data_IF_293516471980
#
_entry.id   IF_293516471980
#
_cell.length_a   1.000
_cell.length_b   1.000
_cell.length_c   1.000
_cell.angle_alpha   90.00
_cell.angle_beta   90.00
_cell.angle_gamma   90.00
#
_symmetry.space_group_name_H-M   'P 1'
#
loop_
_entity.id
_entity.type
_entity.pdbx_description
1 polymer ?
#
# COMPACT_ATOMS: atom_id res chain seq x y z
N UNK A 1 -11.04 -0.77 -23.23
CA UNK A 1 -11.07 -0.10 -22.54
C UNK A 1 -10.13 -0.48 -21.15
N UNK A 2 -9.97 0.05 -19.97
CA UNK A 2 -10.32 -0.37 -18.87
C UNK A 2 -9.94 0.59 -17.85
N UNK A 3 -10.20 0.77 -16.14
CA UNK A 3 -10.11 1.73 -15.32
C UNK A 3 -9.16 0.82 -14.36
N UNK A 4 -7.75 1.85 -13.47
CA UNK A 4 -6.97 0.93 -12.72
C UNK A 4 -8.01 1.43 -11.59
N UNK A 5 -7.42 0.95 -10.30
CA UNK A 5 -7.38 0.95 -8.96
C UNK A 5 -6.03 0.52 -8.39
N UNK A 6 -5.30 1.42 -7.58
CA UNK A 6 -4.65 1.15 -6.93
C UNK A 6 -5.24 1.10 -5.09
N UNK A 7 -5.19 0.26 -4.22
CA UNK A 7 -5.31 -0.90 -3.05
C UNK A 7 -5.02 -1.44 -2.04
N UNK A 8 -5.26 -1.87 -0.79
CA UNK A 8 -5.11 -2.27 -0.09
C UNK A 8 -6.24 -3.52 0.55
N UNK A 9 -7.73 -2.54 0.51
CA UNK A 9 -8.51 -3.43 0.90
C UNK A 9 -8.43 -4.62 2.42
N UNK A 10 -8.12 -3.74 2.74
CA UNK A 10 -7.48 -4.66 4.52
C UNK A 10 -8.49 -4.20 5.72
N UNK A 11 -9.41 -4.81 6.26
CA UNK A 11 -10.24 -6.03 4.38
C UNK A 11 -11.22 -5.18 3.27
N UNK A 12 -11.68 -5.74 2.78
CA UNK A 12 -12.32 -5.67 1.43
C UNK A 12 -13.85 -4.80 2.27
N UNK A 13 -14.39 -3.76 2.04
CA UNK A 13 -15.55 -3.28 2.79
C UNK A 13 -16.36 -2.36 1.45
N UNK A 14 -17.27 -2.17 2.53
CA UNK A 14 -18.41 -1.17 0.97
C UNK A 14 -18.12 0.11 1.02
N UNK A 15 -17.07 0.70 1.30
CA UNK A 15 -16.65 1.71 0.46
C UNK A 15 -15.41 2.01 -0.38
N UNK A 16 -15.04 0.34 -0.20
CA UNK A 16 -14.25 -0.69 -1.63
C UNK A 16 -15.08 -0.77 -2.50
N UNK A 17 -16.08 -1.10 -2.42
CA UNK A 17 -17.29 -1.83 -3.28
C UNK A 17 -17.97 -0.37 -4.10
N UNK A 18 -17.90 0.52 -3.28
CA UNK A 18 -18.85 1.87 -3.86
C UNK A 18 -17.54 2.44 -4.40
N UNK A 19 -16.50 2.36 -4.75
CA UNK A 19 -15.61 2.59 -5.65
C UNK A 19 -15.19 2.40 -6.41
N UNK A 20 -15.54 1.43 -6.41
CA UNK A 20 -15.27 0.12 -7.69
C UNK A 20 -17.36 0.52 -8.53
N UNK A 21 -18.07 0.58 -8.01
CA UNK A 21 -19.28 0.44 -8.78
C UNK A 21 -19.33 1.91 -9.02
N UNK A 22 -18.66 3.05 -8.61
CA UNK A 22 -18.95 4.38 -8.80
C UNK A 22 -17.77 4.53 -9.99
N UNK A 23 -16.71 4.28 -9.83
CA UNK A 23 -15.75 4.32 -11.46
C UNK A 23 -16.39 3.62 -12.73
N UNK A 24 -16.80 2.40 -12.48
CA UNK A 24 -17.31 1.87 -13.61
C UNK A 24 -18.74 2.67 -14.00
N UNK A 25 -19.51 2.82 -12.86
CA UNK A 25 -20.83 3.91 -13.57
C UNK A 25 -20.51 5.11 -13.97
N UNK A 26 -19.58 5.89 -14.02
CA UNK A 26 -18.91 6.86 -14.72
C UNK A 26 -18.30 6.71 -15.89
N UNK A 27 -17.54 5.52 -15.83
CA UNK A 27 -16.60 5.23 -17.46
C UNK A 27 -17.07 4.04 -18.60
N UNK A 28 -17.83 3.32 -17.86
CA UNK A 28 -18.32 1.72 -17.99
C UNK A 28 -17.78 1.07 -18.86
N UNK A 29 -16.33 1.14 -18.34
CA UNK A 29 -15.14 -0.18 -18.16
C UNK A 29 -15.36 -0.85 -17.29
N UNK A 30 -14.61 -1.89 -17.69
CA UNK A 30 -14.15 -2.66 -16.46
C UNK A 30 -12.82 -2.22 -15.73
N UNK A 31 -12.73 -3.17 -14.31
CA UNK A 31 -12.13 -2.95 -13.75
C UNK A 31 -10.89 -3.70 -13.36
N UNK A 32 -9.47 -2.94 -13.21
CA UNK A 32 -8.61 -3.83 -12.81
C UNK A 32 -7.65 -2.94 -11.72
N UNK A 33 -7.49 -4.11 -10.64
CA UNK A 33 -7.05 -3.89 -9.08
C UNK A 33 -5.44 -3.91 -8.97
N UNK A 34 -4.35 -3.05 -8.93
CA UNK A 34 -3.26 -3.88 -7.84
C UNK A 34 -3.48 -3.36 -6.90
N UNK A 35 -3.42 -4.76 -5.69
CA UNK A 35 -3.27 -4.24 -4.36
C UNK A 35 -2.51 -5.11 -3.99
N UNK A 36 -1.95 -4.49 -2.44
CA UNK A 36 -1.13 -4.78 -1.51
C UNK A 36 -1.56 -6.43 -0.98
N UNK A 37 -0.26 -6.70 -0.86
CA UNK A 37 -0.51 -8.46 -0.60
C UNK A 37 -0.32 -8.52 1.15
N UNK A 38 0.73 -9.13 1.51
CA UNK A 38 0.19 -9.52 2.93
C UNK A 38 0.72 -8.34 4.23
N UNK A 39 0.94 -7.52 3.56
CA UNK A 39 1.55 -6.15 4.51
C UNK A 39 0.98 -4.73 3.60
N UNK A 40 0.72 -3.39 4.35
CA UNK A 40 0.18 -2.55 3.93
C UNK A 40 1.49 -1.15 3.92
N UNK A 41 0.70 -0.39 3.16
CA UNK A 41 1.79 1.03 3.42
C UNK A 41 2.09 1.54 4.38
N UNK A 42 1.42 1.53 5.50
CA UNK A 42 1.44 1.72 6.43
C UNK A 42 2.62 1.04 7.69
N UNK A 43 2.65 0.04 7.01
CA UNK A 43 3.88 -1.21 7.88
C UNK A 43 3.14 -2.30 8.90
N UNK A 44 1.90 -2.38 8.23
CA UNK A 44 1.09 -3.11 8.99
C UNK A 44 0.88 -4.73 8.45
N UNK A 45 0.61 -5.81 9.03
CA UNK A 45 0.08 -6.64 8.79
C UNK A 45 -1.24 -6.81 8.18
N UNK A 46 -1.75 -7.00 6.73
CA UNK A 46 -3.14 -7.24 6.53
C UNK A 46 -4.12 -7.90 7.47
N UNK A 47 -5.04 -7.92 7.45
CA UNK A 47 -5.98 -8.67 8.89
C UNK A 47 -6.62 -10.15 7.85
N UNK A 48 -6.44 -9.94 6.89
CA UNK A 48 -6.35 -11.38 6.31
C UNK A 48 -5.32 -12.05 5.00
N UNK A 49 -5.66 -13.04 4.33
CA UNK A 49 -4.63 -13.22 3.40
C UNK A 49 -5.02 -12.47 1.88
N UNK A 50 -3.80 -12.21 1.11
CA UNK A 50 -3.86 -11.96 -0.40
C UNK A 50 -5.01 -12.45 -1.05
N UNK A 51 -4.93 -13.56 -0.85
CA UNK A 51 -5.84 -14.70 -2.02
C UNK A 51 -7.59 -14.51 -1.19
N UNK A 52 -8.00 -14.62 0.15
CA UNK A 52 -9.10 -13.43 0.37
C UNK A 52 -9.38 -12.42 0.45
N UNK A 53 -8.65 -12.07 0.09
CA UNK A 53 -9.13 -10.24 -0.16
C UNK A 53 -9.15 -10.06 -1.77
N UNK A 54 -8.42 -10.46 -2.56
CA UNK A 54 -8.29 -10.61 -3.91
C UNK A 54 -10.05 -11.23 -4.69
N UNK A 55 -10.23 -12.40 -4.12
CA UNK A 55 -11.90 -13.16 -4.30
C UNK A 55 -12.79 -12.03 -3.64
N UNK A 56 -12.54 -11.31 -2.55
CA UNK A 56 -13.08 -10.21 -2.12
C UNK A 56 -13.61 -9.00 -3.38
N UNK A 57 -12.30 -8.60 -3.47
CA UNK A 57 -12.41 -7.71 -4.87
C UNK A 57 -12.91 -8.24 -6.11
N UNK A 58 -13.33 -9.39 -6.43
CA UNK A 58 -13.89 -10.00 -7.73
C UNK A 58 -14.95 -10.17 -7.43
N UNK A 59 -15.44 -10.36 -6.31
CA UNK A 59 -17.05 -10.31 -6.06
C UNK A 59 -17.60 -9.07 -5.89
N UNK A 60 -16.81 -7.90 -5.29
CA UNK A 60 -16.62 -6.88 -5.10
C UNK A 60 -17.66 -5.83 -6.30
N UNK A 61 -16.78 -6.78 -7.34
CA UNK A 61 -16.71 -5.87 -9.14
C UNK A 61 -15.74 -5.97 -9.42
N UNK A 62 -14.15 -5.61 -8.79
CA UNK A 62 -13.40 -5.65 -9.90
C UNK A 62 -13.04 -6.98 -10.89
N UNK A 63 -12.30 -6.61 -11.96
CA UNK A 63 -12.34 -7.73 -12.85
C UNK A 63 -11.22 -8.15 -13.42
N UNK A 64 -9.77 -7.75 -12.65
CA UNK A 64 -9.05 -8.19 -12.80
C UNK A 64 -8.02 -7.97 -11.42
N UNK A 65 -7.17 -8.61 -10.48
CA UNK A 65 -6.80 -8.00 -9.12
C UNK A 65 -5.20 -8.87 -9.51
N UNK A 66 -4.64 -7.58 -9.49
CA UNK A 66 -2.71 -8.02 -9.76
C UNK A 66 -2.03 -7.59 -7.93
N UNK A 67 -1.24 -8.32 -7.95
CA UNK A 67 -0.29 -8.49 -6.66
C UNK A 67 0.43 -7.03 -7.36
N UNK A 68 0.56 -6.25 -5.99
CA UNK A 68 1.79 -4.87 -5.78
C UNK A 68 2.79 -5.69 -5.13
N UNK A 69 3.83 -5.83 -5.36
CA UNK A 69 4.96 -6.66 -4.69
C UNK A 69 5.28 -5.95 -3.41
N UNK A 70 5.40 -7.06 -2.61
CA UNK A 70 5.64 -5.88 -0.78
C UNK A 70 6.77 -4.67 -1.11
N UNK A 71 7.60 -5.24 -1.57
CA UNK A 71 8.23 -4.17 -1.53
C UNK A 71 8.38 -2.98 -1.84
N UNK A 72 7.34 -2.94 -2.87
CA UNK A 72 6.50 -1.55 -3.03
C UNK A 72 5.32 -1.26 -2.37
N UNK A 73 4.33 -2.58 -1.71
CA UNK A 73 3.81 -1.78 -1.15
C UNK A 73 3.76 -1.71 0.65
N UNK A 74 5.24 -2.08 1.19
CA UNK A 74 6.00 -1.52 2.39
C UNK A 74 6.71 -0.37 2.04
N UNK A 75 6.37 0.77 2.25
CA UNK A 75 7.13 1.91 1.21
C UNK A 75 6.42 3.20 1.63
N UNK A 76 6.98 4.08 1.50
CA UNK A 76 6.62 5.67 1.37
C UNK A 76 4.74 5.80 0.30
N UNK A 77 4.37 6.99 0.27
CA UNK A 77 3.56 6.95 -0.78
C UNK A 77 3.75 7.39 -1.91
N UNK A 78 5.14 8.07 -2.31
CA UNK A 78 5.86 8.37 -3.69
C UNK A 78 5.93 6.94 -4.07
N UNK A 79 6.45 6.01 -3.68
CA UNK A 79 7.03 4.53 -4.20
C UNK A 79 6.24 3.53 -4.26
N UNK A 80 4.77 3.52 -3.35
CA UNK A 80 3.73 2.74 -3.40
C UNK A 80 3.08 3.23 -5.08
N UNK A 81 2.84 4.57 -4.72
CA UNK A 81 1.83 5.32 -6.00
C UNK A 81 2.58 4.96 -7.54
N UNK A 82 3.87 5.24 -7.21
CA UNK A 82 4.92 4.89 -8.70
C UNK A 82 5.29 3.52 -8.98
N UNK A 83 5.01 2.46 -8.07
CA UNK A 83 4.93 1.55 -8.62
C UNK A 83 3.51 1.15 -8.62
N UNK A 84 2.53 0.84 -7.99
CA UNK A 84 1.28 0.67 -8.66
C UNK A 84 0.90 1.57 -9.68
N UNK A 85 0.91 2.73 -10.40
CA UNK A 85 0.96 3.39 -11.41
C UNK A 85 1.71 2.84 -12.69
N UNK A 86 2.82 2.15 -12.30
CA UNK A 86 3.79 1.85 -13.37
C UNK A 86 3.39 0.11 -13.54
N UNK A 87 2.79 -0.67 -12.41
CA UNK A 87 2.42 -2.04 -12.91
C UNK A 87 0.51 -1.80 -14.03
N UNK A 88 -0.25 -0.48 -13.36
CA UNK A 88 -0.88 -0.52 -14.32
C UNK A 88 -1.15 0.14 -15.49
N UNK A 89 -0.20 0.59 -16.02
CA UNK A 89 0.11 1.61 -16.97
C UNK A 89 1.49 0.59 -17.84
N UNK A 90 1.06 -0.52 -17.74
CA UNK A 90 1.73 -1.74 -18.49
C UNK A 90 0.79 -2.25 -19.06
N UNK A 91 -0.69 -2.08 -18.81
CA UNK A 91 -2.06 -2.63 -19.40
C UNK A 91 -2.20 -1.16 -20.71
N UNK A 92 -1.94 -2.38 -21.86
CA UNK A 92 -2.33 -0.88 -22.84
C UNK A 92 -3.64 -0.67 -23.24
N UNK A 93 -4.54 -1.48 -22.83
CA UNK A 93 -5.89 -1.21 -22.23
C UNK A 93 -6.31 -0.41 -21.07
N UNK A 94 -5.76 0.07 -20.65
CA UNK A 94 -5.69 0.54 -19.06
C UNK A 94 -5.75 3.07 -19.50
N UNK A 95 -7.48 3.34 -19.51
CA UNK A 95 -7.43 4.33 -19.76
C UNK A 95 -7.74 5.52 -18.76
N UNK A 96 -8.44 5.04 -17.29
CA UNK A 96 -8.02 5.65 -16.56
C UNK A 96 -7.95 5.48 -15.00
N UNK A 97 -7.31 6.00 -14.29
CA UNK A 97 -7.19 5.86 -13.06
C UNK A 97 -8.08 6.23 -12.37
N UNK A 98 -8.97 5.80 -11.13
CA UNK A 98 -9.53 5.75 -10.28
C UNK A 98 -9.03 6.00 -9.22
N UNK A 99 -9.30 6.37 -8.16
CA UNK A 99 -8.34 7.18 -6.77
C UNK A 99 -9.76 7.46 -6.13
N UNK A 100 -9.85 6.75 -4.76
CA UNK A 100 -10.77 7.39 -3.52
C UNK A 100 -10.26 8.96 -3.02
N UNK A 101 -10.43 10.17 -2.78
CA UNK A 101 -9.78 11.04 -2.27
C UNK A 101 -11.16 11.48 -1.17
N UNK A 102 -10.73 12.66 -0.20
CA UNK A 102 -11.80 13.62 0.49
C UNK A 102 -12.30 14.40 -0.24
N UNK A 103 -10.97 15.44 -0.89
CA UNK A 103 -11.23 16.61 -1.80
C UNK A 103 -11.38 16.09 -3.05
N UNK A 104 -12.23 15.43 -3.88
CA UNK A 104 -12.73 15.09 -5.41
C UNK A 104 -12.22 16.50 -6.52
N UNK A 105 -11.95 17.77 -6.14
CA UNK A 105 -11.62 18.75 -7.02
C UNK A 105 -10.69 18.35 -7.90
N UNK A 106 -10.66 17.73 -9.09
CA UNK A 106 -9.32 17.27 -9.32
C UNK A 106 -8.39 18.23 -10.41
N UNK A 107 -8.76 19.58 -10.18
CA UNK A 107 -7.73 20.63 -10.82
C UNK A 107 -6.80 21.20 -9.91
N UNK A 108 -7.42 21.04 -8.02
CA UNK A 108 -6.87 20.92 -6.87
C UNK A 108 -6.12 20.02 -6.94
N UNK A 109 -6.36 19.36 -6.99
CA UNK A 109 -5.40 17.42 -6.83
C UNK A 109 -3.72 17.73 -7.64
N UNK A 110 -4.46 18.52 -8.85
CA UNK A 110 -3.03 18.22 -9.99
C UNK A 110 -2.20 19.42 -9.71
N UNK A 111 -3.09 20.48 -9.26
CA UNK A 111 -1.75 21.72 -8.79
C UNK A 111 -1.29 21.56 -7.62
N UNK A 112 -1.61 20.35 -6.76
CA UNK A 112 -0.58 20.31 -5.79
C UNK A 112 0.40 19.25 -6.20
N UNK A 113 0.11 18.39 -7.34
CA UNK A 113 0.87 17.66 -7.39
C UNK A 113 2.21 18.17 -8.50
N UNK A 114 1.34 19.14 -8.92
CA UNK A 114 2.60 20.02 -9.95
C UNK A 114 3.34 21.21 -9.00
N UNK A 115 2.93 21.79 -7.67
CA UNK A 115 3.47 22.58 -6.90
C UNK A 115 4.77 21.21 -6.47
N UNK A 116 4.75 20.33 -6.38
CA UNK A 116 6.25 19.16 -5.86
C UNK A 116 7.35 19.75 -6.82
N UNK A 117 6.98 20.34 -8.02
CA UNK A 117 7.79 20.37 -9.43
C UNK A 117 8.36 21.69 -9.25
N UNK A 118 7.69 22.64 -8.99
CA UNK A 118 7.90 23.75 -8.54
C UNK A 118 9.37 24.78 -7.49
N UNK A 119 10.30 24.86 -8.51
CA UNK A 119 11.44 25.07 -7.75
C UNK A 119 11.38 26.17 -6.51
N UNK A 120 10.48 26.87 -6.55
CA UNK A 120 10.31 28.03 -5.46
C UNK A 120 9.76 27.09 -3.99
N UNK A 121 8.88 26.02 -4.48
CA UNK A 121 8.18 25.00 -3.84
C UNK A 121 9.67 24.36 -2.55
N UNK A 122 10.29 23.73 -3.71
CA UNK A 122 11.64 23.18 -3.64
C UNK A 122 12.27 23.69 -2.15
N UNK A 123 12.87 24.46 -2.88
CA UNK A 123 13.75 26.00 -1.83
C UNK A 123 13.30 26.22 -0.60
N UNK A 124 12.02 26.26 -0.97
CA UNK A 124 11.36 26.44 0.67
C UNK A 124 11.36 25.30 1.55
N UNK A 125 11.17 23.70 1.12
CA UNK A 125 11.14 22.20 1.39
C UNK A 125 12.52 22.39 2.25
N UNK A 126 13.46 22.52 0.98
CA UNK A 126 14.60 22.61 1.68
C UNK A 126 14.97 23.08 2.76
N UNK A 127 14.78 24.30 2.69
CA UNK A 127 15.04 25.49 3.86
C UNK A 127 14.24 25.09 5.55
N UNK A 128 13.03 24.26 5.06
CA UNK A 128 11.90 23.84 6.48
C UNK A 128 12.81 22.20 6.49
N UNK A 129 13.54 22.10 6.17
CA UNK A 129 13.98 20.79 6.52
C UNK A 129 15.26 21.30 6.99
N UNK A 130 15.78 21.74 6.78
CA UNK A 130 17.46 22.24 7.60
C UNK A 130 16.87 22.73 8.58
N UNK A 131 15.89 23.21 8.95
CA UNK A 131 15.06 24.45 9.97
C UNK A 131 14.51 22.93 11.37
N UNK A 132 14.69 21.66 10.75
CA UNK A 132 14.05 20.37 11.18
C UNK A 132 13.19 19.94 11.38
N UNK A 133 12.57 20.52 10.32
CA UNK A 133 10.71 20.53 9.65
C UNK A 133 11.21 18.73 8.97
N UNK A 134 10.08 17.95 9.24
CA UNK A 134 10.11 16.55 8.47
C UNK A 134 9.22 17.15 7.32
N UNK A 135 9.49 16.02 6.38
CA UNK A 135 9.10 16.40 4.67
C UNK A 135 7.55 16.70 4.96
N UNK A 136 6.55 15.91 5.23
CA UNK A 136 5.51 15.98 5.10
C UNK A 136 4.83 17.75 5.21
N UNK A 137 5.49 18.15 6.58
CA UNK A 137 5.08 19.56 7.40
C UNK A 137 5.82 20.74 6.14
N UNK A 138 7.24 20.66 5.85
CA UNK A 138 7.69 21.30 4.94
C UNK A 138 7.20 21.37 3.19
N UNK A 139 6.56 20.02 3.02
CA UNK A 139 6.20 20.55 1.44
C UNK A 139 4.67 21.21 1.97
N UNK A 140 3.91 20.90 2.94
CA UNK A 140 2.38 21.48 3.27
C UNK A 140 2.74 22.77 3.10
N UNK A 141 4.30 23.06 4.00
CA UNK A 141 4.53 25.05 4.62
C UNK A 141 4.67 25.80 3.17
N UNK A 142 5.67 24.99 2.72
CA UNK A 142 5.74 25.35 1.03
C UNK A 142 4.37 25.78 -0.11
N UNK A 143 3.71 24.95 -0.11
CA UNK A 143 2.42 25.01 -0.73
C UNK A 143 1.82 25.94 -0.81
N UNK A 144 1.53 26.32 0.99
CA UNK A 144 0.56 27.30 1.78
C UNK A 144 1.22 28.41 0.85
N UNK A 145 2.80 28.68 1.53
CA UNK A 145 3.14 29.74 1.10
C UNK A 145 3.27 30.12 -0.24
N UNK A 146 3.08 29.52 -1.32
CA UNK A 146 2.79 29.71 -2.76
C UNK A 146 1.56 29.73 -3.22
N UNK A 147 1.04 28.82 -3.04
CA UNK A 147 -0.08 28.59 -3.90
C UNK A 147 -1.36 29.03 -2.70
N UNK A 148 -1.56 29.18 -2.05
CA UNK A 148 -2.29 29.48 -0.73
C UNK A 148 -2.77 28.47 0.26
N UNK A 149 -3.69 28.34 1.17
CA UNK A 149 -4.98 27.23 2.19
C UNK A 149 -4.88 26.02 1.36
N UNK A 150 -5.95 26.68 0.24
CA UNK A 150 -6.54 25.49 -0.22
C UNK A 150 -6.24 24.37 -0.90
N UNK A 151 -4.80 24.76 -1.71
CA UNK A 151 -3.74 24.03 -2.09
C UNK A 151 -3.31 23.08 -1.15
N UNK A 152 -2.85 23.84 0.12
CA UNK A 152 -1.87 23.01 1.37
C UNK A 152 -2.77 21.89 1.76
N UNK A 153 -3.91 22.40 2.06
CA UNK A 153 -5.15 21.71 2.93
C UNK A 153 -5.32 20.03 2.07
N UNK A 154 -4.88 20.02 0.75
CA UNK A 154 -5.02 19.05 -0.15
C UNK A 154 -4.03 17.70 0.78
N UNK A 155 -2.83 18.16 1.12
CA UNK A 155 -1.47 17.77 1.69
C UNK A 155 -2.01 16.65 3.06
N UNK A 156 -3.06 17.54 3.86
CA UNK A 156 -3.57 17.39 4.96
C UNK A 156 -4.25 15.79 5.51
N UNK A 157 -4.69 15.15 4.59
CA UNK A 157 -5.37 13.91 4.41
C UNK A 157 -4.92 13.22 3.68
N UNK A 158 -4.79 11.74 4.16
CA UNK A 158 -3.89 10.57 3.89
C UNK A 158 -4.26 10.32 2.54
N UNK A 159 -5.69 10.16 2.02
CA UNK A 159 -5.96 9.72 0.77
C UNK A 159 -5.70 10.66 -0.32
N UNK A 160 -6.18 12.49 -0.02
CA UNK A 160 -5.40 13.47 -1.23
C UNK A 160 -3.85 13.40 -1.12
N UNK A 161 -3.09 12.74 0.03
CA UNK A 161 -1.51 12.62 -0.30
C UNK A 161 -1.34 10.91 -1.31
N UNK A 162 -2.21 10.51 -1.02
CA UNK A 162 -1.59 9.31 -2.15
C UNK A 162 -2.38 9.41 -3.44
N UNK A 163 -3.57 10.40 -3.75
CA UNK A 163 -3.55 11.18 -4.89
C UNK A 163 -3.06 12.11 -5.68
N UNK A 164 -2.56 12.67 -5.02
CA UNK A 164 -1.86 13.58 -5.32
C UNK A 164 0.14 12.79 -6.00
N UNK A 165 0.32 11.72 -5.25
CA UNK A 165 1.53 11.04 -5.62
C UNK A 165 1.22 10.17 -6.80
N UNK A 166 -0.28 9.39 -7.07
CA UNK A 166 -0.68 9.22 -8.40
C UNK A 166 -0.78 9.70 -9.36
N UNK A 167 -1.13 10.97 -9.33
CA UNK A 167 -1.00 12.14 -10.48
C UNK A 167 -0.17 12.65 -10.59
N UNK A 168 1.38 12.75 -10.13
CA UNK A 168 2.99 12.46 -9.88
C UNK A 168 3.47 11.79 -11.01
N UNK A 169 2.84 10.55 -10.67
CA UNK A 169 3.45 9.03 -11.57
C UNK A 169 2.27 8.59 -12.85
N UNK A 170 1.66 9.16 -13.08
CA UNK A 170 0.54 9.04 -14.13
C UNK A 170 1.14 9.55 -15.62
N UNK A 171 1.04 8.63 -16.25
CA UNK A 171 1.29 9.29 -17.68
C UNK A 171 0.09 9.39 -17.86
N UNK A 172 0.60 10.93 -19.13
CA UNK A 172 -0.49 11.34 -19.80
C UNK A 172 -1.51 11.04 -20.25
N UNK A 173 -1.25 10.23 -20.86
CA UNK A 173 -2.47 9.44 -22.31
C UNK A 173 -3.14 8.22 -20.97
N UNK A 174 -3.31 8.81 -19.60
CA UNK A 174 -4.18 7.71 -18.49
C UNK A 174 -4.90 9.06 -17.66
N UNK A 175 -6.38 9.03 -17.79
CA UNK A 175 -6.98 10.15 -17.60
C UNK A 175 -7.51 9.67 -15.81
N UNK A 176 -7.18 10.71 -14.79
CA UNK A 176 -7.54 10.74 -13.58
C UNK A 176 -8.56 10.70 -13.60
N UNK A 177 -9.52 10.08 -12.56
CA UNK A 177 -11.16 9.81 -12.02
C UNK A 177 -11.00 10.07 -10.06
N UNK A 178 -11.08 10.69 -10.19
CA UNK A 178 -11.17 11.22 -8.73
C UNK A 178 -12.67 11.29 -8.29
N UNK A 179 -13.04 10.27 -6.83
CA UNK A 179 -13.86 9.38 -6.41
C UNK A 179 -14.46 10.41 -5.27
N UNK A 180 -15.47 10.94 -4.64
CA UNK A 180 -15.15 11.18 -3.35
C UNK A 180 -15.52 10.26 -2.55
N UNK A 181 -15.02 10.10 -1.48
CA UNK A 181 -15.17 9.14 -0.16
C UNK A 181 -16.77 9.38 0.38
N UNK A 182 -17.39 8.38 0.30
CA UNK A 182 -18.69 8.39 1.05
C UNK A 182 -18.51 7.98 2.47
N UNK A 183 -19.47 8.02 3.54
CA UNK A 183 -19.09 7.71 4.81
C UNK A 183 -18.41 8.30 6.15
N UNK A 184 -17.72 7.21 6.60
CA UNK A 184 -16.93 7.86 7.64
C UNK A 184 -15.57 8.18 7.15
N UNK A 185 -14.97 9.24 7.98
CA UNK A 185 -13.97 9.86 7.72
C UNK A 185 -12.72 8.94 8.33
N UNK A 186 -11.13 8.56 7.47
CA UNK A 186 -10.50 7.87 7.36
C UNK A 186 -9.83 7.84 9.45
N UNK A 187 -9.79 6.49 9.50
CA UNK A 187 -9.74 6.20 11.02
C UNK A 187 -10.35 6.99 11.86
N UNK A 188 -12.23 7.10 11.45
CA UNK A 188 -13.03 7.10 12.51
C UNK A 188 -13.21 5.90 13.26
N UNK A 189 -14.33 6.19 14.36
CA UNK A 189 -14.47 5.11 15.47
C UNK A 189 -16.21 5.20 14.98
N UNK A 190 -16.68 6.36 14.32
CA UNK A 190 -17.80 6.37 13.75
C UNK A 190 -18.57 5.25 12.86
N UNK A 191 -20.01 4.70 12.55
CA UNK A 191 -20.39 4.23 10.90
C UNK A 191 -21.35 5.31 10.57
N UNK A 192 -21.84 5.12 9.51
CA UNK A 192 -22.74 5.87 8.75
C UNK A 192 -23.42 5.14 7.72
N UNK A 193 -24.59 4.93 7.78
CA UNK A 193 -24.92 4.33 6.36
C UNK A 193 -24.80 2.80 6.02
N UNK A 194 -24.11 2.06 7.14
CA UNK A 194 -23.49 0.88 6.28
C UNK A 194 -21.75 1.18 6.11
N UNK A 195 -21.42 2.32 5.98
CA UNK A 195 -20.02 2.85 6.03
C UNK A 195 -19.28 2.64 7.49
N UNK A 196 -18.15 2.05 7.49
CA UNK A 196 -16.93 2.14 8.70
C UNK A 196 -15.59 2.20 7.73
N UNK A 197 -14.87 3.14 8.66
CA UNK A 197 -13.33 2.95 8.63
C UNK A 197 -12.70 1.26 8.45
N UNK A 198 -11.66 1.01 7.97
CA UNK A 198 -10.68 -0.09 7.65
C UNK A 198 -10.38 -0.50 9.46
N UNK A 199 -9.45 0.74 9.89
CA UNK A 199 -9.44 0.41 11.30
C UNK A 199 -10.51 0.01 12.54
N UNK A 200 -11.65 0.70 11.79
CA UNK A 200 -13.02 0.17 12.82
C UNK A 200 -13.32 -1.35 12.38
N UNK A 201 -13.13 -1.47 11.42
CA UNK A 201 -13.39 -3.00 10.64
C UNK A 201 -12.61 -3.77 11.41
N UNK A 202 -11.61 -3.82 11.20
CA UNK A 202 -10.23 -4.53 11.92
C UNK A 202 -10.49 -4.62 13.58
N UNK A 203 -10.50 -3.51 13.71
CA UNK A 203 -11.13 -3.80 15.68
C UNK A 203 -12.24 -4.32 15.82
N UNK A 204 -13.52 -4.29 15.54
CA UNK A 204 -14.33 -5.05 15.43
C UNK A 204 -14.04 -7.34 15.54
N UNK A 205 -13.34 -7.24 13.62
CA UNK A 205 -12.61 -8.12 13.71
C UNK A 205 -12.04 -8.69 14.80
N UNK A 206 -11.18 -8.69 15.48
CA UNK A 206 -10.30 -8.63 16.57
C UNK A 206 -11.39 -9.05 17.64
N UNK A 207 -12.31 -8.29 17.98
CA UNK A 207 -13.52 -8.96 19.15
C UNK A 207 -14.26 -9.98 18.88
N UNK A 208 -13.99 -10.30 18.10
CA UNK A 208 -14.79 -11.52 17.25
C UNK A 208 -16.77 -11.07 16.82
N UNK A 209 -17.33 -9.33 16.75
CA UNK A 209 -18.00 -8.79 16.54
C UNK A 209 -18.17 -8.95 15.06
N UNK A 210 -19.68 -9.23 14.64
CA UNK A 210 -20.16 -9.46 13.37
C UNK A 210 -19.57 -7.72 12.67
N UNK A 211 -19.42 -8.38 11.04
CA UNK A 211 -19.35 -7.10 10.37
C UNK A 211 -19.79 -6.98 9.00
N UNK A 212 -20.81 -7.94 8.87
CA UNK A 212 -21.57 -7.86 7.95
C UNK A 212 -22.42 -6.83 7.40
N UNK A 213 -22.87 -5.92 8.01
CA UNK A 213 -22.59 -4.17 7.73
C UNK A 213 -22.16 -3.33 7.01
N UNK A 214 -21.05 -3.61 7.25
CA UNK A 214 -19.78 -2.98 6.50
C UNK A 214 -19.34 -3.44 5.38
N UNK A 215 -18.95 -4.76 5.64
CA UNK A 215 -18.33 -5.77 4.93
C UNK A 215 -18.69 -6.74 4.21
N UNK A 216 -19.48 -6.80 3.24
CA UNK A 216 -19.82 -7.86 2.13
C UNK A 216 -19.23 -9.28 2.08
N UNK A 217 -17.94 -9.51 2.74
CA UNK A 217 -17.38 -10.82 3.09
C UNK A 217 -16.39 -11.20 4.35
N UNK A 218 -16.89 -11.96 4.73
CA UNK A 218 -16.27 -11.87 6.43
C UNK A 218 -15.15 -12.60 5.95
N UNK A 219 -13.70 -12.68 6.72
CA UNK A 219 -12.94 -12.97 6.71
C UNK A 219 -12.78 -14.68 8.07
N UNK A 220 -12.06 -15.72 7.44
CA UNK A 220 -12.87 -16.53 7.81
C UNK A 220 -11.48 -16.73 9.26
N UNK A 221 -10.05 -16.56 8.55
CA UNK A 221 -9.22 -16.09 9.78
C UNK A 221 -8.47 -15.01 10.08
N UNK A 222 -7.71 -14.43 10.88
CA UNK A 222 -7.49 -13.10 10.91
C UNK A 222 -5.98 -13.24 11.18
N UNK A 223 -5.15 -12.59 11.07
CA UNK A 223 -3.10 -12.50 10.97
C UNK A 223 -3.40 -11.45 12.06
N UNK A 224 -2.97 -11.42 12.98
CA UNK A 224 -2.58 -10.29 13.96
C UNK A 224 -1.21 -10.40 14.56
N UNK A 225 -0.88 -8.85 14.21
CA UNK A 225 0.65 -8.36 14.53
C UNK A 225 1.63 -9.09 15.76
N UNK A 226 0.88 -8.75 17.07
CA UNK A 226 1.30 -9.79 17.99
C UNK A 226 1.69 -11.27 17.59
N UNK A 227 1.37 -11.66 17.06
CA UNK A 227 1.86 -13.31 16.72
C UNK A 227 2.89 -13.17 15.92
N UNK A 228 3.72 -12.48 15.59
CA UNK A 228 4.83 -11.45 14.76
C UNK A 228 6.20 -11.30 15.72
N UNK A 229 5.42 -10.91 17.03
CA UNK A 229 6.27 -10.21 17.72
C UNK A 229 7.38 -10.67 17.75
N UNK A 230 7.67 -12.01 18.59
CA UNK A 230 8.46 -12.36 19.14
C UNK A 230 9.43 -12.58 17.61
N UNK A 231 9.39 -12.89 16.36
CA UNK A 231 9.90 -12.77 15.14
C UNK A 231 10.26 -11.81 14.54
N UNK A 232 9.63 -10.62 14.86
CA UNK A 232 10.35 -9.44 14.52
C UNK A 232 11.68 -9.23 16.02
N UNK A 233 11.56 -9.04 16.95
CA UNK A 233 12.43 -8.93 17.89
C UNK A 233 13.74 -9.67 17.72
N UNK A 234 13.44 -10.97 17.51
CA UNK A 234 14.46 -11.91 17.16
C UNK A 234 15.44 -11.21 15.72
N UNK A 235 14.55 -11.15 14.52
CA UNK A 235 14.90 -10.68 13.36
C UNK A 235 15.91 -9.17 14.02
N UNK A 236 15.21 -8.40 14.96
CA UNK A 236 15.95 -6.61 15.00
C UNK A 236 17.44 -7.28 15.75
N UNK A 237 17.14 -8.30 16.77
CA UNK A 237 18.41 -8.24 18.06
C UNK A 237 19.49 -8.94 16.88
N UNK A 238 19.24 -9.59 15.76
CA UNK A 238 19.85 -10.16 14.73
C UNK A 238 21.08 -9.15 13.69
N UNK A 239 20.37 -8.38 13.34
CA UNK A 239 20.98 -7.30 12.87
C UNK A 239 22.09 -6.24 13.22
N UNK A 240 23.23 -6.54 12.45
CA UNK A 240 24.00 -4.84 12.91
C UNK A 240 23.56 -3.76 12.50
N UNK A 241 24.04 -2.62 13.26
CA UNK A 241 24.14 -1.18 12.58
C UNK A 241 23.62 -1.06 10.75
N UNK A 242 25.01 -1.86 10.22
CA UNK A 242 25.03 -1.33 8.96
C UNK A 242 23.67 -2.13 8.66
N UNK A 243 23.08 -3.36 8.43
CA UNK A 243 22.14 -3.98 7.86
C UNK A 243 20.95 -2.91 7.91
N UNK A 244 20.59 -2.37 9.39
CA UNK A 244 19.62 -1.38 9.44
C UNK A 244 19.90 -0.39 8.76
N UNK A 245 21.01 0.07 8.94
CA UNK A 245 21.69 1.55 7.35
C UNK A 245 20.95 1.28 6.05
N UNK A 246 21.12 -0.30 5.42
CA UNK A 246 20.41 -0.41 4.13
C UNK A 246 19.24 -0.68 3.95
N UNK A 247 18.47 -0.32 5.03
CA UNK A 247 16.30 -0.77 4.76
C UNK A 247 15.92 0.82 4.85
N UNK A 248 15.09 0.68 3.81
CA UNK A 248 14.55 1.88 3.16
C UNK A 248 14.26 2.62 4.09
N UNK A 249 13.88 4.09 4.15
CA UNK A 249 13.77 5.20 4.47
C UNK A 249 14.33 5.26 5.94
N UNK A 250 15.82 4.56 6.16
CA UNK A 250 16.91 4.82 6.91
C UNK A 250 18.20 5.66 6.90
N UNK A 251 17.62 6.61 7.22
CA UNK A 251 18.56 7.93 7.45
C UNK A 251 18.94 8.48 8.39
N UNK A 252 20.23 9.37 7.95
CA UNK A 252 20.83 10.30 9.23
C UNK A 252 20.86 9.70 10.40
N UNK A 253 21.70 8.53 10.72
CA UNK A 253 21.94 8.27 11.69
C UNK A 253 20.63 6.98 12.62
N UNK A 254 19.53 7.09 12.04
CA UNK A 254 17.86 6.11 12.34
C UNK A 254 18.39 4.67 12.76
N UNK A 255 19.46 4.30 12.17
CA UNK A 255 20.19 3.05 12.47
C UNK A 255 20.82 2.65 13.76
N UNK A 256 21.42 3.96 14.16
CA UNK A 256 21.81 3.31 15.46
C UNK A 256 20.87 3.67 16.59
N UNK A 257 20.03 4.69 16.54
CA UNK A 257 18.43 4.80 17.30
C UNK A 257 17.66 3.51 17.15
N UNK A 258 17.78 2.91 16.39
CA UNK A 258 16.99 1.73 16.31
C UNK A 258 17.84 0.27 16.54
N UNK A 259 18.79 0.56 16.64
CA UNK A 259 19.85 -0.80 17.29
C UNK A 259 20.32 -0.36 18.62
N UNK A 260 20.25 0.89 19.16
CA UNK A 260 20.15 0.73 20.99
C UNK A 260 18.75 0.44 20.98
N UNK A 261 17.87 1.23 20.65
CA UNK A 261 16.44 1.03 21.24
C UNK A 261 16.06 -0.73 21.32
N UNK A 262 16.70 -1.44 20.07
CA UNK A 262 16.65 -3.25 20.22
C UNK A 262 17.27 -3.58 21.25
N UNK A 263 18.08 -3.21 22.04
CA UNK A 263 18.80 -3.75 22.79
C UNK A 263 18.66 -3.08 24.47
N UNK A 264 17.50 -2.03 24.58
CA UNK A 264 17.55 -1.41 25.64
C UNK A 264 15.65 -2.52 25.94
N UNK A 265 14.74 -2.42 25.08
CA UNK A 265 13.27 -2.97 25.18
C UNK A 265 12.97 -4.00 25.18
N UNK A 266 12.21 -4.41 24.91
CA UNK A 266 11.58 -5.73 24.82
C UNK A 266 9.94 -6.22 24.12
N UNK A 267 9.54 -4.78 23.58
CA UNK A 267 8.63 -5.18 22.93
C UNK A 267 8.49 -3.98 21.53
N UNK A 268 7.89 -4.40 20.90
CA UNK A 268 8.37 -3.67 19.63
C UNK A 268 7.44 -2.66 19.97
N UNK A 269 6.45 -2.41 20.23
CA UNK A 269 5.34 -0.82 20.93
C UNK A 269 6.68 -0.04 21.30
N UNK A 270 7.32 -0.68 22.72
CA UNK A 270 8.60 0.21 23.27
C UNK A 270 9.56 0.52 22.38
N UNK A 271 9.88 0.20 21.71
CA UNK A 271 10.89 0.36 20.54
C UNK A 271 10.61 1.12 19.53
N UNK A 272 9.36 1.31 19.33
CA UNK A 272 8.62 2.40 18.91
C UNK A 272 8.76 3.51 18.94
N UNK A 273 7.96 3.71 20.48
CA UNK A 273 8.06 4.88 21.26
C UNK A 273 9.68 5.42 21.36
N UNK A 274 10.42 4.99 21.83
CA UNK A 274 11.74 4.90 22.27
C UNK A 274 12.61 5.74 20.74
N UNK A 275 12.27 5.27 19.29
CA UNK A 275 12.93 5.97 18.01
C UNK A 275 12.31 6.90 17.76
N UNK A 276 10.30 7.03 18.44
CA UNK A 276 9.87 7.82 17.57
C UNK A 276 9.93 9.39 18.15
N UNK A 277 10.59 10.61 16.95
CA UNK A 277 10.28 11.60 17.49
C UNK A 277 9.35 12.72 16.38
N UNK A 278 9.41 13.97 15.88
CA UNK A 278 8.72 15.13 15.45
C UNK A 278 9.43 14.61 14.03
N UNK A 279 10.60 14.09 13.55
CA UNK A 279 10.89 14.00 12.73
C UNK A 279 10.82 11.82 11.86
N UNK A 280 10.48 11.24 12.85
CA UNK A 280 10.33 9.84 12.28
C UNK A 280 8.86 9.48 12.99
N UNK A 281 7.97 9.25 12.14
CA UNK A 281 6.69 8.94 12.04
C UNK A 281 6.62 7.72 12.61
N UNK A 282 5.20 7.32 13.23
CA UNK A 282 5.21 5.58 13.70
C UNK A 282 4.86 5.50 12.11
N UNK A 283 4.10 5.70 11.10
CA UNK A 283 4.49 4.55 9.80
C UNK A 283 5.48 4.66 9.56
N UNK A 284 6.53 5.64 9.43
CA UNK A 284 8.09 5.16 8.91
C UNK A 284 8.77 3.78 9.47
N UNK A 285 8.59 4.12 10.74
CA UNK A 285 9.39 3.39 11.65
C UNK A 285 8.52 2.07 11.47
N UNK A 286 7.76 1.64 11.45
CA UNK A 286 6.67 0.47 11.36
C UNK A 286 7.25 0.09 9.96
N UNK A 287 6.91 0.72 8.78
CA UNK A 287 7.44 0.08 7.76
C UNK A 287 9.13 -0.49 7.55
N UNK A 288 10.14 0.34 8.82
CA UNK A 288 11.34 0.13 8.60
C UNK A 288 11.75 -1.67 9.18
N UNK A 289 10.97 -1.40 10.40
CA UNK A 289 11.03 -2.68 11.15
C UNK A 289 10.05 -3.71 10.47
N UNK A 290 9.28 -3.87 9.45
CA UNK A 290 8.72 -4.59 8.18
C UNK A 290 9.47 -5.19 7.33
N UNK A 291 10.16 -3.90 6.74
CA UNK A 291 11.35 -4.52 5.66
C UNK A 291 12.92 -5.66 6.44
N UNK A 292 13.15 -5.10 7.87
CA UNK A 292 13.96 -5.41 8.44
C UNK A 292 13.10 -7.16 8.72
N UNK A 293 11.54 -7.46 9.13
CA UNK A 293 11.27 -8.67 9.03
C UNK A 293 11.23 -9.47 7.77
N UNK A 294 11.33 -8.85 6.42
CA UNK A 294 10.78 -9.00 5.13
C UNK A 294 12.04 -9.52 4.25
N UNK A 295 13.53 -8.80 5.04
CA UNK A 295 14.64 -8.64 4.48
C UNK A 295 14.64 -7.61 3.02
N UNK A 296 13.81 -6.66 3.28
CA UNK A 296 13.56 -5.36 2.06
C UNK A 296 14.70 -4.42 2.24
N UNK A 297 15.81 -4.32 1.84
CA UNK A 297 17.03 -3.67 1.65
C UNK A 297 16.44 -2.37 0.42
N UNK A 298 17.41 -1.21 0.52
CA UNK A 298 17.51 -0.16 -0.47
C UNK A 298 17.45 -0.67 -1.59
N UNK A 299 18.41 -1.84 -1.86
CA UNK A 299 18.30 -2.28 -3.62
C UNK A 299 17.15 -3.28 -3.70
N UNK A 300 16.53 -3.61 -2.82
CA UNK A 300 15.03 -4.28 -3.06
C UNK A 300 14.07 -3.20 -3.74
N UNK A 301 13.82 -2.59 -3.14
CA UNK A 301 12.61 -1.53 -2.72
C UNK A 301 13.12 -0.80 -4.20
N UNK A 302 14.40 -0.39 -5.05
CA UNK A 302 14.76 0.42 -5.66
C UNK A 302 14.63 -0.07 -7.10
N UNK A 303 14.82 -1.21 -7.03
CA UNK A 303 13.79 -2.62 -8.29
C UNK A 303 12.66 -1.42 -8.99
N UNK A 304 13.15 -1.55 -9.87
CA UNK A 304 11.62 -1.44 -10.95
C UNK A 304 10.38 -2.35 -10.71
N UNK A 305 9.24 -2.44 -10.83
CA UNK A 305 8.16 -3.16 -11.37
C UNK A 305 8.59 -4.02 -12.57
N UNK A 306 8.72 -4.72 -12.63
CA UNK A 306 9.17 -5.76 -13.92
C UNK A 306 8.24 -7.13 -14.33
N UNK A 307 7.22 -7.69 -13.56
CA UNK A 307 6.74 -8.22 -13.99
C UNK A 307 4.56 -7.94 -13.44
N UNK A 308 3.92 -8.51 -13.80
CA UNK A 308 2.58 -8.55 -13.33
C UNK A 308 2.01 -9.60 -12.87
N UNK A 309 1.66 -9.80 -11.34
CA UNK A 309 1.59 -11.34 -10.92
C UNK A 309 -0.11 -11.23 -10.54
N UNK A 310 -0.77 -12.27 -11.12
CA UNK A 310 -2.61 -12.33 -11.18
C UNK A 310 -2.70 -12.99 -10.00
N UNK A 311 -3.77 -12.41 -8.78
CA UNK A 311 -4.17 -13.35 -8.32
C UNK A 311 -5.88 -14.13 -8.33
N UNK A 312 -6.63 -12.97 -9.56
CA UNK A 312 -7.62 -13.60 -9.99
C UNK A 312 -8.29 -12.49 -10.79
N UNK A 313 -8.95 -13.00 -11.38
CA UNK A 313 -9.84 -12.30 -12.97
C UNK A 313 -11.31 -12.90 -13.11
N UNK A 314 -12.46 -12.32 -13.84
CA UNK A 314 -13.08 -12.38 -14.53
C UNK A 314 -13.03 -12.88 -16.07
N UNK A 315 -14.10 -13.24 -16.65
CA UNK A 315 -13.89 -13.23 -18.21
C UNK A 315 -13.41 -11.49 -19.12
N UNK A 316 -13.73 -10.62 -18.26
CA UNK A 316 -13.53 -9.14 -19.08
C UNK A 316 -11.89 -8.29 -18.17
N UNK A 317 -11.81 -9.35 -17.08
CA UNK A 317 -10.04 -8.82 -16.35
C UNK A 317 -9.25 -10.11 -17.46
N UNK A 318 -9.64 -11.26 -17.92
CA UNK A 318 -8.62 -11.48 -18.89
C UNK A 318 -8.70 -10.99 -20.13
N UNK A 319 -9.59 -10.18 -20.93
CA UNK A 319 -9.50 -9.57 -21.87
C UNK A 319 -8.40 -8.10 -21.49
N UNK A 320 -8.69 -7.95 -19.99
CA UNK A 320 -7.38 -6.72 -19.72
C UNK A 320 -6.20 -7.13 -19.49
N UNK A 321 -5.98 -8.25 -19.01
CA UNK A 321 -4.55 -9.04 -19.02
C UNK A 321 -3.82 -9.26 -20.39
N UNK A 322 -4.88 -10.08 -21.12
CA UNK A 322 -3.79 -9.95 -22.40
C UNK A 322 -3.02 -8.67 -23.02
N UNK A 323 -3.53 -7.81 -22.54
CA UNK A 323 -2.78 -6.41 -22.84
C UNK A 323 -1.79 -5.69 -22.34
N UNK A 324 -1.00 -6.78 -21.29
CA UNK A 324 -0.38 -6.46 -20.67
C UNK A 324 1.05 -6.49 -20.96
N UNK A 325 2.31 -5.63 -21.22
CA UNK A 325 3.43 -5.24 -21.74
C UNK A 325 4.25 -5.79 -20.84
N UNK A 326 4.18 -5.98 -19.44
CA UNK A 326 5.06 -6.66 -18.50
C UNK A 326 4.58 -8.26 -18.48
N UNK A 327 5.78 -9.31 -18.34
CA UNK A 327 5.62 -10.27 -18.06
C UNK A 327 4.74 -10.85 -17.20
N UNK A 328 3.92 -11.78 -17.61
CA UNK A 328 2.27 -11.86 -16.35
C UNK A 328 3.02 -13.44 -16.49
N UNK A 329 2.73 -13.20 -14.73
CA UNK A 329 2.96 -14.83 -13.93
C UNK A 329 1.23 -15.28 -12.93
N UNK A 330 1.36 -15.91 -14.06
CA UNK A 330 0.15 -17.00 -13.34
C UNK A 330 0.49 -18.25 -12.80
N UNK A 331 1.98 -18.56 -12.28
CA UNK A 331 2.59 -19.82 -11.84
C UNK A 331 3.92 -19.14 -11.38
N UNK A 332 3.66 -19.11 -9.82
CA UNK A 332 5.40 -18.78 -9.29
C UNK A 332 6.53 -19.29 -9.76
N UNK A 333 5.92 -20.86 -9.68
CA UNK A 333 7.33 -22.09 -10.28
C UNK A 333 7.75 -21.08 -11.97
N UNK A 334 7.06 -20.40 -12.72
CA UNK A 334 7.44 -20.29 -14.14
C UNK A 334 7.96 -19.09 -13.81
N UNK A 335 7.20 -18.21 -13.03
CA UNK A 335 7.69 -16.52 -12.74
C UNK A 335 9.37 -17.15 -12.08
N UNK A 336 9.84 -17.41 -10.95
CA UNK A 336 11.06 -17.47 -10.89
C UNK A 336 11.98 -18.18 -11.61
N UNK A 337 11.58 -19.11 -12.56
CA UNK A 337 12.57 -19.41 -13.78
C UNK A 337 12.90 -17.80 -15.06
N UNK A 338 12.02 -16.91 -14.88
CA UNK A 338 12.57 -15.56 -15.33
C UNK A 338 13.99 -14.81 -15.04
N UNK A 339 14.49 -15.20 -13.75
CA UNK A 339 15.55 -14.89 -13.26
C UNK A 339 15.65 -13.97 -12.56
N UNK A 340 16.95 -12.83 -12.62
CA UNK A 340 16.92 -11.35 -12.29
C UNK A 340 16.29 -10.76 -11.63
N UNK A 341 15.51 -9.25 -11.70
CA UNK A 341 14.94 -9.02 -10.68
C UNK A 341 13.52 -9.43 -10.91
N UNK A 342 12.96 -10.39 -11.58
CA UNK A 342 11.82 -10.97 -11.44
C UNK A 342 11.89 -11.75 -10.33
N UNK A 343 12.56 -12.51 -10.37
CA UNK A 343 13.38 -13.54 -9.36
C UNK A 343 13.49 -13.27 -8.10
N UNK A 344 14.06 -12.19 -7.66
CA UNK A 344 14.17 -11.35 -6.35
C UNK A 344 13.14 -10.89 -5.98
N UNK A 345 12.35 -10.50 -6.91
CA UNK A 345 11.20 -9.54 -5.98
C UNK A 345 10.24 -10.89 -5.94
N UNK A 346 9.69 -11.52 -6.77
CA UNK A 346 9.10 -13.01 -6.38
C UNK A 346 9.71 -14.20 -5.28
N UNK A 347 10.56 -14.01 -4.69
CA UNK A 347 11.45 -14.20 -3.84
C UNK A 347 10.89 -13.84 -2.41
N UNK A 348 11.55 -12.52 -2.51
CA UNK A 348 10.77 -11.27 -1.89
C UNK A 348 9.08 -11.29 -1.19
N UNK A 349 8.70 -11.91 -2.13
CA UNK A 349 6.77 -12.08 -2.05
C UNK A 349 6.35 -13.22 -1.47
N UNK A 350 6.99 -14.04 -1.85
CA UNK A 350 7.10 -15.56 -1.34
C UNK A 350 6.85 -15.59 0.04
N UNK A 351 8.59 -15.61 0.11
CA UNK A 351 8.77 -15.45 1.91
C UNK A 351 8.02 -13.94 2.43
N UNK A 352 7.59 -13.01 2.27
CA UNK A 352 6.46 -12.28 3.10
C UNK A 352 5.08 -13.05 2.90
N UNK A 353 4.67 -13.84 1.95
CA UNK A 353 3.30 -14.56 2.52
C UNK A 353 3.75 -15.71 3.32
N UNK A 354 5.09 -16.57 3.18
CA UNK A 354 5.45 -17.28 4.76
C UNK A 354 5.52 -17.03 6.16
N UNK A 355 5.90 -15.31 6.05
CA UNK A 355 5.93 -15.17 6.94
C UNK A 355 4.68 -14.13 7.45
N UNK A 356 3.79 -13.97 6.64
CA UNK A 356 2.06 -13.93 6.88
C UNK A 356 1.75 -15.07 7.65
N UNK A 357 2.14 -16.33 7.27
CA UNK A 357 1.41 -17.61 8.15
C UNK A 357 1.81 -17.60 9.32
N UNK A 358 2.74 -16.95 9.91
CA UNK A 358 2.73 -17.45 11.44
C UNK A 358 2.40 -16.07 12.16
N UNK A 359 1.25 -15.30 11.35
CA UNK A 359 0.97 -14.05 12.05
C UNK A 359 -0.71 -14.54 12.19
N UNK A 360 -1.11 -15.84 11.52
CA UNK A 360 -2.26 -16.71 12.21
C UNK A 360 -2.16 -17.69 12.81
N UNK A 361 -3.30 -17.92 14.07
CA UNK A 361 -3.62 -18.69 15.28
C UNK A 361 -4.29 -19.97 14.94
N UNK A 362 -4.04 -21.04 14.40
CA UNK A 362 -2.66 -21.58 14.59
C UNK A 362 -1.99 -20.94 13.51
N UNK A 363 -0.66 -21.24 13.56
CA UNK A 363 0.25 -20.76 12.19
C UNK A 363 0.26 -21.88 11.48
N UNK A 364 -0.22 -21.21 10.20
CA UNK A 364 -0.32 -21.94 8.61
C UNK A 364 1.02 -22.50 8.18
N UNK A 365 0.70 -23.66 7.61
CA UNK A 365 1.87 -24.06 6.31
C UNK A 365 2.20 -23.05 5.43
N UNK A 366 3.74 -22.63 5.27
CA UNK A 366 4.33 -22.12 4.02
C UNK A 366 4.19 -22.45 2.75
N UNK A 367 4.31 -21.91 1.81
CA UNK A 367 3.98 -21.98 0.60
C UNK A 367 2.86 -21.87 -0.12
N UNK A 368 1.67 -20.93 0.81
CA UNK A 368 0.63 -20.72 -0.08
C UNK A 368 0.74 -20.07 -1.29
N UNK A 369 1.86 -19.45 -2.11
CA UNK A 369 2.11 -18.76 -3.43
C UNK A 369 2.11 -20.02 -4.05
N UNK A 370 2.74 -21.04 -4.10
CA UNK A 370 2.58 -22.06 -4.90
C UNK A 370 1.57 -23.19 -5.00
N UNK A 371 0.47 -23.58 -3.55
CA UNK A 371 -0.81 -24.23 -4.05
C UNK A 371 -1.59 -23.63 -4.00
N UNK A 372 -1.75 -22.21 -3.74
CA UNK A 372 -3.46 -21.10 -4.13
C UNK A 372 -3.13 -21.42 -5.92
N UNK A 373 -4.60 -21.66 -6.26
CA UNK A 373 -4.86 -21.46 -7.59
C UNK A 373 -4.99 -20.29 -7.98
N UNK A 374 -5.26 -19.54 -8.79
CA UNK A 374 -5.75 -18.43 -9.64
C UNK A 374 -7.11 -18.66 -9.31
N UNK A 375 -7.89 -16.92 -8.66
CA UNK A 375 -9.05 -17.21 -8.59
C UNK A 375 -10.04 -17.24 -10.11
N UNK A 376 -10.80 -17.37 -10.49
CA UNK A 376 -12.13 -17.25 -11.44
C UNK A 376 -13.02 -17.26 -10.91
N UNK A 377 -13.28 -16.16 -11.59
CA UNK A 377 -15.21 -15.57 -11.50
C UNK A 377 -15.79 -15.91 -12.59
#
# INVERSE_FOLDING_TARGET
MAIGIICEFNPFHNGHKYLIQKAKSLVNEPVAVVMSTSFTQRGEIAITDKFTRAKSALLGGADLVIELPVAYAVSNAEVFAKSGVKILSSFSRLTHLAFGCENSNIELLKQTADAHKNTAVQSLVAKEMQNGSYYPKAIESAVRAIYGDKTAEILATPNNVLAVEYLKALPSNISPLSIRREGVEHDSENTENGFASASYIREQLKQGKNIAEFAPFEPTELALPDNLETALLYKLRSMSVHQLADLPDVTEGLENRIYTAVHEYNSVNEILFAVKSKRYTLARLRRILICALLNITKEIQNTEPCYARVLGFTNDGAKILKSCTLPVITSVKKGLSLGGNTEKLLKTEIFATDVFSLAVNPPKKCGADFTTPIIKI
#
